data_IF_857699555915
#
_entry.id   IF_857699555915
#
_cell.length_a   1.000
_cell.length_b   1.000
_cell.length_c   1.000
_cell.angle_alpha   90.00
_cell.angle_beta   90.00
_cell.angle_gamma   90.00
#
_symmetry.space_group_name_H-M   'P 1'
#
loop_
_entity.id
_entity.type
_entity.pdbx_description
1 polymer ?
#
# COMPACT_ATOMS: atom_id res chain seq x y z
N UNK A 1 -38.31 27.58 37.96
CA UNK A 1 -38.18 27.73 36.53
C UNK A 1 -36.92 27.73 35.90
N UNK A 2 -36.30 28.85 36.50
CA UNK A 2 -34.58 29.35 36.13
C UNK A 2 -33.52 28.13 36.54
N UNK A 3 -33.82 27.01 37.45
CA UNK A 3 -32.97 25.53 37.31
C UNK A 3 -33.50 24.83 36.18
N UNK A 4 -34.37 24.61 35.44
CA UNK A 4 -34.52 23.81 34.61
C UNK A 4 -33.89 23.91 33.50
N UNK A 5 -34.05 25.35 33.12
CA UNK A 5 -33.17 25.69 31.58
C UNK A 5 -31.65 25.81 32.15
N UNK A 6 -31.26 25.57 32.90
CA UNK A 6 -29.36 24.85 33.21
C UNK A 6 -29.24 23.90 32.94
N UNK A 7 -29.98 22.70 33.50
CA UNK A 7 -30.38 21.42 32.98
C UNK A 7 -30.14 21.39 31.38
N UNK A 8 -31.09 21.87 31.16
CA UNK A 8 -31.61 21.11 29.82
C UNK A 8 -30.23 22.37 28.64
N UNK A 9 -29.65 23.38 29.19
CA UNK A 9 -28.69 23.86 28.24
C UNK A 9 -27.18 23.22 28.60
N UNK A 10 -27.13 22.31 29.71
CA UNK A 10 -25.99 21.58 30.25
C UNK A 10 -25.85 19.78 29.06
N UNK A 11 -27.29 19.66 28.46
CA UNK A 11 -27.66 18.24 28.34
C UNK A 11 -27.41 18.39 26.92
N UNK A 12 -27.12 19.81 26.19
CA UNK A 12 -27.56 20.22 24.73
C UNK A 12 -26.08 20.13 24.19
N UNK A 13 -25.25 21.04 24.88
CA UNK A 13 -24.19 20.87 24.96
C UNK A 13 -22.78 19.72 24.72
N UNK A 14 -23.34 18.72 25.23
CA UNK A 14 -22.60 17.17 25.08
C UNK A 14 -23.12 16.41 23.71
N UNK A 15 -23.59 17.16 22.98
CA UNK A 15 -24.38 16.38 21.73
C UNK A 15 -23.33 16.86 20.41
N UNK A 16 -22.00 17.79 20.60
CA UNK A 16 -21.38 17.92 19.43
C UNK A 16 -19.97 17.20 19.77
N UNK A 17 -19.61 16.26 20.49
CA UNK A 17 -18.58 15.66 20.70
C UNK A 17 -18.67 14.49 19.39
N UNK A 18 -18.39 15.37 17.93
CA UNK A 18 -18.12 14.45 16.77
C UNK A 18 -16.65 14.17 16.80
N UNK A 19 -17.00 12.84 17.11
CA UNK A 19 -15.22 12.18 17.19
C UNK A 19 -14.95 11.80 15.66
N UNK A 20 -13.76 12.65 14.71
CA UNK A 20 -13.25 12.69 14.08
C UNK A 20 -12.94 11.38 13.86
N UNK A 21 -13.58 10.17 13.61
CA UNK A 21 -13.21 8.93 13.22
C UNK A 21 -12.27 9.02 12.14
N UNK A 22 -10.78 9.38 11.73
CA UNK A 22 -9.83 9.17 11.17
C UNK A 22 -9.69 7.85 11.24
N UNK A 23 -10.22 7.11 9.93
CA UNK A 23 -10.68 6.17 9.15
C UNK A 23 -8.79 5.77 9.28
N UNK A 24 -9.19 4.13 10.04
CA UNK A 24 -7.27 3.87 10.36
C UNK A 24 -7.63 3.33 9.04
N UNK A 25 -6.76 3.80 7.71
CA UNK A 25 -5.79 3.33 6.80
C UNK A 25 -5.85 1.73 6.97
N UNK A 26 -6.37 0.85 6.25
CA UNK A 26 -5.84 -0.94 6.47
C UNK A 26 -4.54 -1.12 5.75
N UNK A 27 -3.71 -1.80 6.53
CA UNK A 27 -2.27 -2.28 5.49
C UNK A 27 -2.54 -2.44 4.03
N UNK A 28 -3.81 -3.03 3.59
CA UNK A 28 -4.09 -3.32 2.06
C UNK A 28 -4.65 -2.02 1.89
N UNK A 29 -5.44 -0.80 2.26
CA UNK A 29 -5.38 0.02 1.01
C UNK A 29 -4.16 1.29 1.39
N UNK A 30 -3.09 0.89 2.25
CA UNK A 30 -2.41 1.62 1.76
C UNK A 30 -1.55 1.31 0.58
N UNK A 31 -1.69 0.01 0.61
CA UNK A 31 -0.45 -0.28 -1.13
C UNK A 31 -0.97 -0.04 -2.07
N UNK A 32 -2.74 -0.02 -2.16
CA UNK A 32 -3.26 0.48 -3.45
C UNK A 32 -2.80 1.84 -4.09
N UNK A 33 -2.48 1.66 -5.51
CA UNK A 33 -1.66 2.54 -6.16
C UNK A 33 -0.72 2.75 -7.14
N UNK A 34 -0.24 3.59 -7.43
CA UNK A 34 1.07 3.13 -8.41
C UNK A 34 2.11 3.18 -7.44
N UNK A 35 3.51 2.61 -7.85
CA UNK A 35 4.40 2.58 -7.12
C UNK A 35 5.98 2.43 -8.05
N UNK A 36 6.99 3.61 -7.88
CA UNK A 36 8.49 3.05 -8.43
C UNK A 36 9.31 2.35 -7.57
N UNK A 37 9.52 1.24 -7.66
CA UNK A 37 9.94 0.49 -7.01
C UNK A 37 11.31 -0.12 -7.47
N UNK A 38 12.32 0.53 -7.04
CA UNK A 38 13.87 0.59 -7.24
C UNK A 38 14.20 -1.13 -6.85
N UNK A 39 14.77 -2.01 -7.55
CA UNK A 39 15.81 -2.93 -6.88
C UNK A 39 17.15 -3.05 -7.47
N UNK A 40 17.71 -3.20 -6.32
CA UNK A 40 19.02 -2.63 -6.28
C UNK A 40 20.00 -4.16 -6.34
N UNK A 41 21.34 -3.97 -7.24
CA UNK A 41 22.24 -5.42 -7.16
C UNK A 41 22.44 -6.13 -8.02
N UNK A 42 20.78 -5.71 -8.76
CA UNK A 42 21.20 -7.02 -9.93
C UNK A 42 21.85 -7.49 -10.57
N UNK A 43 21.96 -8.75 -11.47
CA UNK A 43 23.53 -8.96 -12.50
C UNK A 43 23.05 -7.93 -13.82
N UNK A 44 21.90 -7.20 -13.96
CA UNK A 44 21.56 -6.50 -15.35
C UNK A 44 21.99 -4.86 -14.40
N UNK A 45 22.14 -4.76 -13.53
CA UNK A 45 22.00 -3.56 -12.55
C UNK A 45 20.98 -2.62 -12.20
N UNK A 46 20.79 -1.95 -11.33
CA UNK A 46 19.37 -1.29 -10.67
C UNK A 46 18.86 -1.01 -11.76
N UNK A 47 17.39 -1.55 -11.28
CA UNK A 47 16.05 -1.57 -12.17
C UNK A 47 15.04 -1.08 -11.24
N UNK A 48 13.81 -0.33 -11.77
CA UNK A 48 12.65 0.31 -11.21
C UNK A 48 11.81 -0.63 -12.15
N UNK A 49 10.79 -1.24 -11.10
CA UNK A 49 9.66 -2.15 -11.23
C UNK A 49 8.60 -1.19 -10.88
N UNK A 50 7.39 -1.21 -11.91
CA UNK A 50 6.60 0.33 -12.09
C UNK A 50 4.97 -0.73 -11.50
N UNK A 51 4.84 -1.13 -10.20
CA UNK A 51 4.06 -1.39 -9.58
C UNK A 51 2.80 -0.62 -10.30
N UNK A 52 1.17 -1.52 -10.32
CA UNK A 52 0.05 -0.93 -9.74
C UNK A 52 -0.95 -1.73 -9.70
N UNK A 53 -0.92 -1.73 -7.94
CA UNK A 53 -1.72 -2.48 -6.73
C UNK A 53 -3.21 -2.13 -7.31
N UNK A 54 -3.71 -2.96 -7.06
CA UNK A 54 -5.65 -2.41 -7.31
C UNK A 54 -6.05 -3.12 -5.94
N UNK A 55 -7.33 -2.75 -5.49
CA UNK A 55 -8.67 -3.36 -4.48
C UNK A 55 -9.68 -4.09 -5.47
N UNK A 56 -9.97 -4.93 -4.98
CA UNK A 56 -11.31 -5.24 -6.26
C UNK A 56 -12.13 -6.55 -5.08
N UNK A 57 -13.53 -6.58 -4.46
CA UNK A 57 -14.13 -6.85 -3.52
C UNK A 57 -13.18 -7.37 -2.22
N UNK A 58 -12.39 -6.08 -1.80
CA UNK A 58 -11.62 -6.07 -0.40
C UNK A 58 -10.37 -7.11 -0.96
N UNK A 59 -9.65 -7.83 -1.99
CA UNK A 59 -8.58 -8.89 -2.47
C UNK A 59 -7.83 -7.72 -3.24
N UNK A 60 -6.68 -7.65 -2.64
CA UNK A 60 -5.44 -7.28 -3.45
C UNK A 60 -5.09 -7.77 -4.87
N UNK A 61 -4.59 -7.06 -5.50
CA UNK A 61 -4.51 -7.73 -7.34
C UNK A 61 -3.12 -6.56 -7.97
N UNK A 62 -3.00 -6.61 -9.07
CA UNK A 62 -1.97 -5.71 -9.82
C UNK A 62 -1.26 -6.22 -10.90
N UNK A 63 -0.61 -5.53 -11.10
CA UNK A 63 0.47 -5.28 -12.48
C UNK A 63 1.98 -4.84 -12.39
N UNK A 64 2.89 -5.23 -12.93
CA UNK A 64 3.94 -4.90 -13.00
C UNK A 64 3.90 -4.00 -14.67
N UNK A 65 4.48 -3.03 -14.55
CA UNK A 65 4.73 -2.60 -16.14
C UNK A 65 5.61 -2.42 -15.97
N UNK A 66 6.78 -3.51 -17.66
CA UNK A 66 7.63 -3.67 -17.61
C UNK A 66 8.40 -2.02 -18.41
N UNK A 67 9.07 -1.70 -17.92
CA UNK A 67 10.04 -0.54 -18.52
C UNK A 67 10.72 -0.58 -20.11
N UNK A 68 11.10 -2.00 -20.00
CA UNK A 68 11.71 -2.09 -21.32
C UNK A 68 10.65 -2.09 -22.83
N UNK A 69 9.45 -3.21 -22.15
CA UNK A 69 8.79 -3.52 -23.15
C UNK A 69 7.30 -2.76 -23.29
N UNK A 70 7.38 -2.17 -21.93
CA UNK A 70 5.84 -2.07 -21.93
C UNK A 70 4.83 -2.62 -21.74
N UNK A 71 5.39 -3.98 -21.49
CA UNK A 71 3.60 -5.00 -21.05
C UNK A 71 3.46 -5.12 -19.89
N UNK A 72 1.94 -5.01 -19.90
CA UNK A 72 1.27 -5.67 -18.35
C UNK A 72 1.91 -6.98 -17.74
N UNK A 73 2.13 -7.54 -16.82
CA UNK A 73 2.66 -7.85 -16.16
C UNK A 73 1.71 -8.63 -14.86
N UNK A 74 0.81 -8.98 -15.41
CA UNK A 74 -0.63 -9.43 -13.87
C UNK A 74 0.73 -10.27 -12.72
N UNK A 75 0.29 -9.87 -11.49
CA UNK A 75 0.30 -10.25 -10.32
C UNK A 75 -0.12 -11.88 -10.11
N UNK A 76 0.75 -12.72 -9.76
CA UNK A 76 0.40 -14.25 -9.64
C UNK A 76 0.15 -14.23 -8.06
N UNK A 77 0.28 -13.60 -7.61
CA UNK A 77 0.15 -13.20 -6.08
C UNK A 77 0.21 -12.08 -5.24
N UNK A 78 -0.49 -11.50 -4.60
CA UNK A 78 -1.15 -10.51 -3.41
C UNK A 78 -1.50 -10.65 -2.60
N UNK A 79 -0.43 -10.85 -1.15
CA UNK A 79 -1.58 -10.32 0.14
C UNK A 79 -0.32 -9.84 0.74
N UNK A 80 -1.30 -9.58 2.03
CA UNK A 80 -0.60 -8.77 2.94
C UNK A 80 -0.44 -9.38 4.31
N UNK A 81 0.57 -9.97 4.89
CA UNK A 81 1.22 -10.33 5.83
C UNK A 81 0.35 -9.92 7.21
N UNK A 82 0.32 -10.84 8.26
CA UNK A 82 0.01 -10.96 9.78
C UNK A 82 0.59 -9.21 10.49
N UNK A 83 1.88 -8.94 9.18
CA UNK A 83 2.78 -7.80 9.82
C UNK A 83 2.31 -6.46 9.16
N UNK A 84 1.04 -6.49 8.53
CA UNK A 84 0.98 -5.41 7.31
C UNK A 84 2.10 -5.57 6.02
N UNK A 85 3.02 -6.06 5.83
CA UNK A 85 4.15 -6.37 4.67
C UNK A 85 3.35 -6.70 3.57
N UNK A 86 3.42 -6.23 2.36
CA UNK A 86 2.91 -6.74 0.94
C UNK A 86 3.76 -8.09 0.50
N UNK A 87 3.48 -8.67 -0.01
CA UNK A 87 4.12 -10.02 -0.18
C UNK A 87 3.53 -9.34 -2.14
N UNK A 88 4.46 -9.79 -3.17
CA UNK A 88 4.08 -9.61 -4.36
C UNK A 88 4.25 -10.58 -5.35
N UNK A 89 3.85 -11.57 -6.32
CA UNK A 89 4.21 -12.66 -6.66
C UNK A 89 4.08 -12.27 -8.50
N UNK A 90 5.02 -12.50 -9.36
CA UNK A 90 4.68 -12.72 -10.88
C UNK A 90 5.94 -12.87 -11.79
N UNK A 91 5.66 -13.46 -12.67
CA UNK A 91 6.17 -14.21 -13.91
C UNK A 91 7.15 -13.56 -14.78
N UNK A 92 8.32 -12.99 -14.71
CA UNK A 92 9.25 -12.34 -15.69
C UNK A 92 10.60 -13.23 -16.61
N UNK A 93 11.31 -12.80 -17.25
CA UNK A 93 12.17 -13.55 -18.06
C UNK A 93 11.72 -14.82 -17.97
N UNK A 94 10.92 -15.67 -17.70
CA UNK A 94 10.97 -17.34 -17.23
C UNK A 94 11.29 -17.44 -15.87
N UNK A 95 11.52 -16.53 -15.15
CA UNK A 95 11.54 -16.71 -13.86
C UNK A 95 10.01 -16.06 -12.86
N UNK A 96 9.49 -17.12 -11.94
CA UNK A 96 9.03 -16.32 -10.96
C UNK A 96 9.30 -15.83 -9.73
N UNK A 97 9.13 -14.46 -9.67
CA UNK A 97 9.96 -13.35 -8.71
C UNK A 97 8.71 -13.02 -7.75
N UNK A 98 9.12 -12.47 -6.81
CA UNK A 98 8.58 -12.31 -5.35
C UNK A 98 9.09 -11.14 -5.32
N UNK A 99 8.80 -10.65 -4.78
CA UNK A 99 8.91 -9.09 -3.90
C UNK A 99 8.16 -8.87 -2.51
N UNK A 100 8.71 -8.95 -0.99
CA UNK A 100 8.54 -8.33 0.09
C UNK A 100 8.56 -6.62 0.51
N UNK A 101 7.56 -6.38 0.60
CA UNK A 101 7.44 -4.75 0.56
C UNK A 101 6.84 -4.32 2.00
N UNK A 102 7.75 -3.34 2.84
CA UNK A 102 6.83 -3.02 4.23
C UNK A 102 7.08 -1.48 4.10
N UNK A 103 5.81 -0.87 4.63
CA UNK A 103 5.50 0.90 4.53
C UNK A 103 6.80 1.01 5.34
N UNK A 104 6.76 2.33 4.99
CA UNK A 104 8.31 3.31 5.75
C UNK A 104 7.88 4.38 6.36
N UNK A 105 6.84 5.26 5.13
CA UNK A 105 6.11 6.03 5.72
C UNK A 105 4.92 6.07 4.98
N UNK A 106 3.73 7.19 4.56
CA UNK A 106 2.98 7.56 3.88
C UNK A 106 3.34 7.26 2.46
N UNK A 107 4.25 7.40 1.56
CA UNK A 107 4.94 7.74 0.37
C UNK A 107 5.88 6.70 -0.28
N UNK A 108 6.54 6.07 1.13
CA UNK A 108 7.61 4.68 1.18
C UNK A 108 7.73 4.07 1.90
N UNK A 109 7.60 2.69 0.48
CA UNK A 109 7.98 1.06 1.15
C UNK A 109 9.66 0.62 0.96
N UNK A 110 9.92 -0.26 1.66
CA UNK A 110 11.43 -0.62 1.35
C UNK A 110 10.79 -2.29 1.44
N UNK A 111 12.08 -3.13 0.98
CA UNK A 111 11.84 -4.47 1.12
C UNK A 111 12.66 -5.30 0.43
N UNK A 112 12.54 -6.51 0.12
CA UNK A 112 13.47 -7.21 -0.70
C UNK A 112 13.01 -7.98 -1.98
N UNK A 113 13.37 -8.26 -2.92
CA UNK A 113 12.82 -9.17 -4.38
C UNK A 113 13.85 -10.70 -4.00
N UNK A 114 12.96 -11.23 -4.45
CA UNK A 114 13.63 -12.57 -3.83
C UNK A 114 14.12 -12.91 -2.77
N UNK A 115 13.84 -12.45 -1.86
CA UNK A 115 15.26 -12.25 -0.30
C UNK A 115 16.32 -12.36 -0.46
N UNK A 116 17.12 -11.53 -1.68
CA UNK A 116 18.09 -11.03 -1.85
C UNK A 116 18.51 -10.29 -2.38
N UNK A 117 18.04 -9.20 -3.17
CA UNK A 117 17.85 -7.91 -3.44
C UNK A 117 17.17 -6.94 -3.05
N UNK A 118 17.61 -5.48 -2.07
CA UNK A 118 16.95 -4.49 -2.23
C UNK A 118 16.19 -4.19 -2.68
N UNK A 119 15.06 -3.89 -2.04
CA UNK A 119 13.91 -2.84 -2.98
C UNK A 119 13.64 -1.79 -1.87
N UNK A 120 13.26 -0.31 -2.28
CA UNK A 120 12.72 0.95 -1.88
C UNK A 120 12.18 1.28 -3.29
N UNK A 121 10.74 1.80 -2.68
CA UNK A 121 9.43 2.21 -3.29
C UNK A 121 9.39 3.50 -3.03
N UNK A 122 9.04 4.16 -3.99
CA UNK A 122 7.70 5.40 -3.74
C UNK A 122 6.38 5.32 -4.79
N UNK A 123 5.76 6.20 -3.99
CA UNK A 123 4.54 6.35 -4.50
C UNK A 123 5.02 7.73 -5.37
N UNK A 124 4.08 7.13 -6.46
CA UNK A 124 3.68 7.71 -8.43
C UNK A 124 2.77 8.65 -8.09
N UNK A 125 2.95 10.28 -7.92
CA UNK A 125 1.83 10.94 -7.85
C UNK A 125 1.27 10.62 -9.47
N UNK A 126 -0.42 11.46 -9.21
CA UNK A 126 -0.98 11.43 -10.23
C UNK A 126 -0.16 12.62 -11.21
#
# INVERSE_FOLDING_TARGET
MKKIYLITFSLLVLLFVTTSTNAQVTPAEFYVGKWDVLAKGLPQGDTHLYFTITQTDGKLGGLLRDSTNHVDIPFTKTEVDAKGALNVGFSAQGYDVTVWMEKKDEDNIAGSMMSMFECTGVRMKP
#
